data_IF_574125255035
#
_entry.id   IF_574125255035
#
_cell.length_a   1.000
_cell.length_b   1.000
_cell.length_c   1.000
_cell.angle_alpha   90.00
_cell.angle_beta   90.00
_cell.angle_gamma   90.00
#
_symmetry.space_group_name_H-M   'P 1'
#
loop_
_entity.id
_entity.type
_entity.pdbx_description
1 polymer ?
#
# COMPACT_ATOMS: atom_id res chain seq x y z
N UNK A 1 7.32 36.29 -18.11
CA UNK A 1 7.38 35.62 -16.27
C UNK A 1 6.29 34.18 -16.47
N UNK A 2 7.45 33.56 -16.89
CA UNK A 2 7.57 32.17 -16.07
C UNK A 2 6.72 31.31 -15.17
N UNK A 3 6.01 30.48 -16.08
CA UNK A 3 6.29 28.94 -15.96
C UNK A 3 6.77 28.23 -14.18
N UNK A 4 6.03 29.38 -13.49
CA UNK A 4 6.39 29.00 -11.82
C UNK A 4 4.67 28.04 -11.80
N UNK A 5 3.95 27.49 -12.08
CA UNK A 5 3.10 26.59 -12.51
C UNK A 5 3.91 24.72 -13.10
N UNK A 6 4.34 24.57 -13.15
CA UNK A 6 4.98 23.06 -13.29
C UNK A 6 5.14 22.58 -12.16
N UNK A 7 4.50 22.08 -11.47
CA UNK A 7 4.27 20.59 -11.22
C UNK A 7 4.93 20.69 -9.46
N UNK A 8 4.80 21.33 -8.63
CA UNK A 8 5.08 20.92 -7.39
C UNK A 8 5.05 19.56 -7.43
N UNK A 9 6.43 18.54 -7.88
CA UNK A 9 7.18 17.18 -7.96
C UNK A 9 6.59 16.67 -6.67
N UNK A 10 5.37 15.86 -6.50
CA UNK A 10 4.61 15.13 -5.58
C UNK A 10 5.78 13.67 -5.18
N UNK A 11 6.93 14.04 -4.84
CA UNK A 11 7.94 13.21 -4.97
C UNK A 11 7.15 11.93 -3.85
N UNK A 12 6.38 11.11 -3.52
CA UNK A 12 6.31 10.15 -2.80
C UNK A 12 6.98 8.74 -2.94
N UNK A 13 7.77 8.76 -2.16
CA UNK A 13 9.10 7.42 -2.22
C UNK A 13 8.31 6.62 -1.24
N UNK A 14 8.44 5.01 -1.50
CA UNK A 14 8.00 4.32 -1.07
C UNK A 14 9.55 3.58 -0.01
N UNK A 15 9.25 3.57 1.47
CA UNK A 15 10.21 3.12 2.33
C UNK A 15 10.15 2.30 2.61
N UNK A 16 8.77 1.56 2.98
CA UNK A 16 8.78 0.68 3.64
C UNK A 16 6.98 -0.47 3.11
N UNK A 17 7.01 -1.30 3.54
CA UNK A 17 5.99 -2.17 3.59
C UNK A 17 5.78 -2.71 4.76
N UNK A 18 4.26 -3.04 5.55
CA UNK A 18 5.08 -3.59 6.40
C UNK A 18 3.05 -3.69 7.27
N UNK A 19 2.69 -5.50 7.43
CA UNK A 19 3.24 -6.22 7.13
C UNK A 19 3.31 -6.77 5.58
N UNK A 20 4.28 -7.23 4.90
CA UNK A 20 4.64 -7.67 3.57
C UNK A 20 4.61 -9.04 3.18
N UNK A 21 3.15 -9.55 3.85
CA UNK A 21 2.62 -11.08 3.79
C UNK A 21 1.28 -10.92 4.72
N UNK A 22 0.32 -11.78 3.71
CA UNK A 22 -1.26 -12.26 4.15
C UNK A 22 -1.65 -13.62 3.47
N UNK A 23 -2.86 -13.68 3.90
CA UNK A 23 -3.63 -14.78 3.05
C UNK A 23 -3.59 -14.19 1.65
N UNK A 24 -4.13 -15.44 1.08
CA UNK A 24 -4.48 -15.03 -0.34
C UNK A 24 -5.99 -14.92 -0.62
N UNK A 25 -6.77 -15.02 0.79
CA UNK A 25 -8.23 -14.56 1.03
C UNK A 25 -8.35 -12.74 1.53
N UNK A 26 -6.99 -12.39 1.49
CA UNK A 26 -7.69 -10.63 1.66
C UNK A 26 -7.57 -10.43 3.70
N UNK A 27 -7.83 -9.36 3.14
CA UNK A 27 -7.99 -8.57 4.62
C UNK A 27 -6.72 -8.44 5.58
N UNK A 28 -6.14 -8.12 4.87
CA UNK A 28 -4.66 -7.89 5.49
C UNK A 28 -4.07 -6.29 5.52
N UNK A 29 -4.44 -5.22 6.28
CA UNK A 29 -3.91 -4.42 6.95
C UNK A 29 -2.27 -3.82 6.39
N UNK A 30 -2.45 -3.57 5.48
CA UNK A 30 -1.15 -2.98 5.18
C UNK A 30 -0.66 -1.65 5.25
N UNK A 31 0.42 -1.05 5.73
CA UNK A 31 1.05 0.04 5.75
C UNK A 31 2.18 0.37 4.89
N UNK A 32 1.60 1.40 3.86
CA UNK A 32 2.80 2.02 3.31
C UNK A 32 3.49 3.08 4.20
N UNK A 33 5.04 3.07 4.34
CA UNK A 33 5.62 3.86 5.01
C UNK A 33 6.12 5.02 3.93
N UNK A 34 6.19 6.06 3.45
CA UNK A 34 6.16 6.87 2.04
C UNK A 34 7.35 7.96 2.86
N UNK A 35 8.59 8.16 2.31
CA UNK A 35 9.08 9.93 2.39
C UNK A 35 8.52 10.62 1.48
N UNK A 36 8.03 11.77 1.42
CA UNK A 36 7.68 13.30 1.33
C UNK A 36 6.71 13.75 1.55
N UNK A 37 6.20 14.79 0.79
CA UNK A 37 4.86 15.80 1.50
C UNK A 37 3.96 15.54 -0.07
N UNK A 38 2.67 15.51 0.71
CA UNK A 38 1.27 15.40 -0.12
C UNK A 38 0.61 17.07 -0.04
N UNK A 39 0.23 17.31 -1.12
CA UNK A 39 -0.50 18.43 -0.81
C UNK A 39 -1.89 19.10 0.53
N UNK A 40 -1.26 19.80 1.26
CA UNK A 40 -2.37 20.09 1.95
C UNK A 40 -3.79 20.23 1.89
N UNK A 41 -4.53 19.29 2.39
CA UNK A 41 -5.85 18.78 2.45
C UNK A 41 -6.45 17.25 1.63
N UNK A 42 -5.23 16.60 0.87
CA UNK A 42 -5.13 15.51 0.12
C UNK A 42 -5.53 14.98 1.20
N UNK A 43 -6.20 13.97 1.32
CA UNK A 43 -7.18 12.78 1.75
C UNK A 43 -7.49 11.66 1.58
N UNK A 44 -7.32 11.32 -0.04
CA UNK A 44 -7.55 9.88 -0.57
C UNK A 44 -6.19 9.63 -1.53
N UNK A 45 -5.93 8.14 -0.86
CA UNK A 45 -5.02 7.31 -1.55
C UNK A 45 -5.34 6.16 -2.09
N UNK A 46 -5.11 5.67 -2.68
CA UNK A 46 -4.78 4.27 -3.45
C UNK A 46 -3.83 2.98 -3.63
N UNK A 47 -4.07 1.70 -3.02
CA UNK A 47 -3.07 1.16 -3.40
C UNK A 47 -3.23 0.14 -4.34
N UNK A 48 -2.39 -0.37 -5.39
CA UNK A 48 -2.49 -1.42 -6.48
C UNK A 48 -1.33 -2.79 -5.92
N UNK A 49 -2.39 -3.59 -5.55
CA UNK A 49 -1.94 -4.94 -5.51
C UNK A 49 -1.97 -5.58 -6.63
N UNK A 50 -0.58 -6.12 -7.16
CA UNK A 50 -0.54 -6.59 -8.52
C UNK A 50 -1.33 -6.11 -9.81
N UNK A 51 -2.83 -6.61 -10.26
CA UNK A 51 -3.25 -5.37 -10.45
C UNK A 51 -4.85 -5.09 -10.08
N UNK A 52 -5.08 -5.24 -8.59
CA UNK A 52 -6.00 -5.07 -7.84
C UNK A 52 -5.97 -3.70 -7.40
N UNK A 53 -6.90 -2.67 -7.64
CA UNK A 53 -6.72 -1.38 -7.20
C UNK A 53 -7.49 -1.40 -5.55
N UNK A 54 -7.47 -0.61 -4.71
CA UNK A 54 -8.31 -0.56 -3.37
C UNK A 54 -7.84 0.58 -2.90
N UNK A 55 -8.81 1.21 -2.25
CA UNK A 55 -8.53 2.58 -1.49
C UNK A 55 -8.48 2.40 -0.19
N UNK A 56 -7.15 3.46 -0.17
CA UNK A 56 -6.76 3.52 1.55
C UNK A 56 -8.25 3.42 2.51
N UNK A 57 -7.59 2.62 3.64
CA UNK A 57 -8.64 3.10 5.17
C UNK A 57 -8.41 4.12 5.59
N UNK A 58 -6.98 4.75 5.71
CA UNK A 58 -6.25 5.79 6.76
C UNK A 58 -4.80 5.98 6.11
N UNK A 59 -4.91 7.20 6.54
CA UNK A 59 -3.43 7.94 6.54
C UNK A 59 -3.11 8.62 7.65
N UNK A 60 -1.97 8.58 8.27
CA UNK A 60 -1.36 9.75 8.91
C UNK A 60 0.05 10.30 8.58
N UNK A 61 0.69 10.94 9.31
CA UNK A 61 1.88 11.77 8.96
C UNK A 61 2.75 10.83 10.39
N UNK A 62 3.82 10.62 10.47
CA UNK A 62 4.77 10.50 11.71
C UNK A 62 5.21 11.21 12.31
N UNK A 63 4.93 11.42 13.39
CA UNK A 63 5.71 12.52 14.36
C UNK A 63 6.92 12.75 13.61
N UNK A 64 8.02 13.87 14.00
CA UNK A 64 9.33 13.76 14.19
C UNK A 64 9.25 13.76 12.55
N UNK A 65 9.05 12.99 11.54
CA UNK A 65 9.63 13.13 10.45
C UNK A 65 8.93 13.31 9.29
N UNK A 66 9.33 13.84 7.96
CA UNK A 66 8.46 13.91 6.45
C UNK A 66 8.21 12.89 6.10
N UNK A 67 7.73 11.94 6.83
CA UNK A 67 6.89 10.50 6.37
C UNK A 67 5.38 10.64 6.71
N UNK A 68 5.13 9.90 5.40
CA UNK A 68 3.36 9.47 5.30
C UNK A 68 3.58 8.10 5.52
N UNK A 69 1.96 7.61 6.43
CA UNK A 69 1.79 6.40 6.69
C UNK A 69 0.68 6.50 5.61
N UNK A 70 0.25 5.48 4.83
CA UNK A 70 -1.09 5.08 4.19
C UNK A 70 -0.81 3.88 4.65
N UNK A 71 -2.51 3.38 5.13
CA UNK A 71 -2.81 1.70 5.67
C UNK A 71 -3.74 1.91 4.28
N UNK A 72 -3.83 0.24 3.62
CA UNK A 72 -4.70 -0.09 2.51
C UNK A 72 -4.90 -1.61 3.22
N UNK A 73 -6.27 -2.45 2.68
CA UNK A 73 -6.24 -3.80 2.90
C UNK A 73 -5.87 -4.84 1.96
N UNK A 74 -5.19 -5.58 1.81
CA UNK A 74 -4.99 -6.51 0.58
C UNK A 74 -6.06 -7.16 0.36
N UNK A 75 -6.67 -6.97 -1.16
CA UNK A 75 -7.92 -7.76 -1.49
C UNK A 75 -7.47 -9.04 -1.62
N UNK A 76 -8.35 -9.86 -1.82
CA UNK A 76 -8.29 -11.18 -2.42
C UNK A 76 -7.24 -11.54 -3.98
N UNK A 77 -6.70 -12.32 -3.68
CA UNK A 77 -6.24 -13.07 -5.02
C UNK A 77 -6.19 -14.12 -5.18
N UNK A 78 -6.38 -14.52 -6.42
CA UNK A 78 -6.69 -15.94 -7.05
C UNK A 78 -5.31 -17.02 -6.76
N UNK A 79 -5.16 -18.03 -6.62
CA UNK A 79 -3.72 -18.87 -6.72
C UNK A 79 -3.21 -18.69 -8.11
N UNK A 80 -3.54 -18.24 -9.11
CA UNK A 80 -3.41 -18.06 -10.10
C UNK A 80 -2.81 -16.56 -10.55
N UNK A 81 -3.26 -15.92 -9.67
CA UNK A 81 -2.22 -14.52 -10.02
C UNK A 81 -1.09 -14.15 -9.31
N UNK A 82 -0.69 -15.58 -9.09
CA UNK A 82 1.15 -15.91 -8.29
C UNK A 82 0.70 -15.25 -6.59
N UNK A 83 1.68 -16.08 -6.17
CA UNK A 83 2.41 -15.29 -4.54
C UNK A 83 2.94 -14.35 -4.41
N UNK A 84 3.35 -13.06 -5.86
CA UNK A 84 4.26 -12.03 -5.42
C UNK A 84 3.53 -11.43 -6.08
N UNK A 85 3.14 -10.26 -5.57
CA UNK A 85 2.26 -8.67 -6.33
C UNK A 85 3.31 -7.46 -5.91
N UNK A 86 3.42 -6.99 -6.63
CA UNK A 86 4.07 -5.32 -6.54
C UNK A 86 3.11 -4.74 -5.84
N UNK A 87 3.08 -3.95 -4.60
CA UNK A 87 2.48 -2.96 -4.25
C UNK A 87 2.78 -1.50 -4.65
N UNK A 88 1.83 -0.68 -5.16
CA UNK A 88 1.87 0.55 -5.86
C UNK A 88 0.93 1.69 -5.04
N UNK A 89 1.71 2.92 -4.71
CA UNK A 89 0.80 4.13 -4.61
C UNK A 89 0.05 5.13 -5.54
N UNK A 90 -1.27 5.43 -5.48
CA UNK A 90 -2.18 6.38 -6.22
C UNK A 90 -2.61 7.60 -5.32
N UNK A 91 -2.93 8.54 -6.03
CA UNK A 91 -3.52 9.70 -5.32
C UNK A 91 -4.59 10.06 -5.80
N UNK A 92 -4.69 9.53 -6.87
CA UNK A 92 -6.26 9.57 -7.97
C UNK A 92 -6.40 8.81 -7.99
N UNK A 93 -5.96 7.12 -8.00
CA UNK A 93 -6.86 5.97 -8.48
C UNK A 93 -6.14 5.55 -10.00
N UNK A 94 -5.74 6.29 -10.39
CA UNK A 94 -6.19 6.30 -11.68
C UNK A 94 -3.44 5.96 -12.29
N UNK A 95 -3.28 7.09 -11.78
CA UNK A 95 -1.75 7.25 -11.96
C UNK A 95 -0.86 6.45 -10.89
N UNK A 96 -0.26 5.68 -10.95
CA UNK A 96 0.20 4.48 -9.88
C UNK A 96 2.16 4.91 -10.11
N UNK A 97 2.49 4.88 -8.63
CA UNK A 97 4.13 5.16 -8.74
C UNK A 97 4.70 3.88 -9.20
N UNK A 98 5.76 4.05 -10.43
CA UNK A 98 6.78 2.70 -11.11
C UNK A 98 7.19 2.15 -9.88
N UNK A 99 7.83 2.24 -9.17
CA UNK A 99 8.32 1.76 -8.23
C UNK A 99 7.69 1.62 -7.09
N UNK A 100 7.55 0.19 -6.01
CA UNK A 100 6.88 -0.29 -5.17
C UNK A 100 7.20 -1.09 -4.25
N UNK A 101 6.19 -2.14 -3.61
CA UNK A 101 7.45 -2.75 -2.55
C UNK A 101 6.69 -4.19 -3.01
N UNK A 102 7.29 -5.19 -2.36
CA UNK A 102 6.32 -6.64 -2.56
C UNK A 102 6.15 -7.27 -1.94
N UNK A 103 4.72 -7.95 -1.78
CA UNK A 103 3.81 -8.21 -0.77
C UNK A 103 3.79 -9.94 -1.01
N UNK A 104 3.61 -10.93 -0.42
CA UNK A 104 3.57 -12.42 -0.42
C UNK A 104 2.29 -12.85 0.21
N UNK A 105 1.43 -13.25 -1.08
CA UNK A 105 -0.14 -13.87 -0.67
C UNK A 105 0.47 -15.47 -0.36
N UNK A 106 0.04 -15.62 1.32
CA UNK A 106 -0.23 -17.20 1.27
C UNK A 106 -0.93 -18.22 1.27
N UNK A 107 -1.19 -19.37 1.05
CA UNK A 107 -2.22 -20.12 1.25
C UNK A 107 -2.82 -20.24 2.88
N UNK A 108 -4.37 -19.91 3.20
CA UNK A 108 -5.13 -20.42 4.16
C UNK A 108 -4.29 -21.41 5.36
N UNK A 109 -3.88 -20.47 6.69
CA UNK A 109 -3.15 -21.59 7.40
C UNK A 109 -3.79 -22.60 8.30
N UNK A 110 -4.19 -23.71 8.25
CA UNK A 110 -5.33 -24.53 8.41
C UNK A 110 -4.69 -25.38 9.82
N UNK A 111 -5.33 -24.92 11.19
CA UNK A 111 -5.28 -25.35 12.77
C UNK A 111 -5.81 -26.88 12.57
N UNK A 112 -5.12 -28.19 12.86
CA UNK A 112 -4.87 -29.51 12.77
C UNK A 112 -5.50 -30.08 13.74
N UNK A 113 -5.21 -29.50 15.06
CA UNK A 113 -5.98 -30.17 16.24
C UNK A 113 -5.36 -28.63 17.25
N UNK A 114 -6.16 -28.59 18.57
CA UNK A 114 -5.60 -27.68 19.32
C UNK A 114 -6.18 -28.61 21.09
N UNK A 115 -5.26 -28.71 21.38
CA UNK A 115 -5.33 -30.07 22.55
C UNK A 115 -5.34 -29.36 24.13
N UNK A 116 -6.19 -29.23 24.86
CA UNK A 116 -6.01 -28.68 26.27
C UNK A 116 -4.88 -29.71 26.94
N UNK A 117 -4.56 -28.91 28.01
CA UNK A 117 -3.29 -29.57 28.79
C UNK A 117 -4.38 -30.45 29.86
#
# INVERSE_FOLDING_TARGET
PQADSEAAIMQLCMIAVSPALGPETGGTAVTLQLAGQVHPGHETFFCKFGEEVVRAVSHYSLPGSQSLAVVCVAPPQSARDGREVLVRLSLDGALFSVMGAIFYYHAPIKFLAVSPE
#
